data_IF_158939275753
#
_entry.id   IF_158939275753
#
_cell.length_a   1.000
_cell.length_b   1.000
_cell.length_c   1.000
_cell.angle_alpha   90.00
_cell.angle_beta   90.00
_cell.angle_gamma   90.00
#
_symmetry.space_group_name_H-M   'P 1'
#
loop_
_entity.id
_entity.type
_entity.pdbx_description
1 polymer ?
#
# COMPACT_ATOMS: atom_id res chain seq x y z
N UNK A 1 -10.26 -16.33 3.23
CA UNK A 1 -10.45 -15.45 4.53
C UNK A 1 -8.82 -15.25 4.36
N UNK A 2 -8.72 -14.29 5.79
CA UNK A 2 -7.15 -13.68 5.95
C UNK A 2 -6.00 -14.45 6.13
N UNK A 3 -6.44 -15.64 6.32
CA UNK A 3 -5.63 -16.94 6.26
C UNK A 3 -4.70 -17.32 4.77
N UNK A 4 -5.59 -17.14 3.58
CA UNK A 4 -5.39 -17.19 2.20
C UNK A 4 -4.12 -16.15 1.92
N UNK A 5 -5.04 -14.89 1.92
CA UNK A 5 -3.41 -13.50 2.19
C UNK A 5 -2.61 -14.06 2.62
N UNK A 6 -2.30 -14.28 3.91
CA UNK A 6 -1.28 -14.80 4.59
C UNK A 6 -0.44 -15.65 3.75
N UNK A 7 -0.69 -16.42 3.65
CA UNK A 7 -0.23 -18.43 2.62
C UNK A 7 0.31 -17.41 1.55
N UNK A 8 -0.24 -16.70 0.64
CA UNK A 8 0.04 -16.19 -0.05
C UNK A 8 1.65 -14.79 -0.37
N UNK A 9 1.24 -14.40 0.97
CA UNK A 9 1.87 -13.07 1.42
C UNK A 9 3.77 -13.97 2.15
N UNK A 10 3.16 -14.93 2.33
CA UNK A 10 4.61 -15.97 2.88
C UNK A 10 5.31 -16.72 1.58
N UNK A 11 4.22 -17.51 0.96
CA UNK A 11 5.23 -17.99 -0.13
C UNK A 11 5.39 -17.08 -1.21
N UNK A 12 4.74 -15.91 -1.74
CA UNK A 12 5.68 -15.06 -2.61
C UNK A 12 5.63 -13.59 -1.53
N UNK A 13 6.66 -13.56 -0.94
CA UNK A 13 7.32 -12.72 -0.25
C UNK A 13 7.39 -10.91 -0.78
N UNK A 14 7.74 -11.00 -1.96
CA UNK A 14 8.01 -9.88 -2.99
C UNK A 14 7.06 -9.45 -3.32
N UNK A 15 5.41 -10.33 -3.36
CA UNK A 15 4.53 -9.68 -3.76
C UNK A 15 3.57 -8.45 -3.41
N UNK A 16 3.60 -7.53 -3.50
CA UNK A 16 2.84 -6.43 -2.86
C UNK A 16 1.85 -6.20 -2.46
N UNK A 17 1.15 -6.87 -4.04
CA UNK A 17 -0.20 -6.51 -3.40
C UNK A 17 -0.81 -8.04 -2.66
N UNK A 18 -0.13 -9.00 -2.25
CA UNK A 18 -0.85 -9.70 -0.83
C UNK A 18 -0.63 -8.89 0.64
N UNK A 19 0.09 -8.06 0.67
CA UNK A 19 0.61 -7.49 1.75
C UNK A 19 -0.68 -6.39 1.55
N UNK A 20 -0.94 -5.56 0.19
CA UNK A 20 -2.08 -4.83 0.24
C UNK A 20 -3.19 -5.36 0.70
N UNK A 21 -3.78 -6.52 0.06
CA UNK A 21 -4.55 -7.18 0.50
C UNK A 21 -5.03 -7.36 1.98
N UNK A 22 -3.78 -7.82 2.52
CA UNK A 22 -3.71 -8.33 4.33
C UNK A 22 -4.10 -7.09 4.68
N UNK A 23 -3.38 -5.62 4.36
CA UNK A 23 -3.41 -4.26 5.28
C UNK A 23 -5.00 -3.88 4.98
N UNK A 24 -5.63 -3.70 3.85
CA UNK A 24 -6.85 -3.14 3.64
C UNK A 24 -7.73 -4.38 4.24
N UNK A 25 -7.85 -5.10 4.39
CA UNK A 25 -8.69 -6.20 5.44
C UNK A 25 -8.41 -5.93 6.69
N UNK A 26 -7.44 -5.74 7.95
CA UNK A 26 -6.81 -5.61 8.82
C UNK A 26 -7.42 -4.22 9.22
N UNK A 27 -6.86 -3.15 8.45
CA UNK A 27 -7.34 -2.10 8.53
C UNK A 27 -9.13 -1.72 8.71
N UNK A 28 -9.60 -2.54 7.58
CA UNK A 28 -11.72 -2.85 7.98
C UNK A 28 -11.76 -3.55 9.06
N UNK A 29 -11.08 -4.30 9.45
CA UNK A 29 -11.45 -5.15 11.09
C UNK A 29 -10.72 -4.23 12.22
N UNK A 30 -10.78 -2.74 11.34
CA UNK A 30 -10.08 -1.97 12.72
C UNK A 30 -8.92 -2.10 13.43
N UNK A 31 -8.13 -2.91 12.88
CA UNK A 31 -7.03 -3.38 13.46
C UNK A 31 -6.18 -2.96 12.94
N UNK A 32 -5.71 -1.47 13.24
CA UNK A 32 -4.72 -0.46 12.87
C UNK A 32 -3.21 -0.71 12.63
N UNK A 33 -2.89 -1.40 14.26
CA UNK A 33 -1.03 -1.88 14.24
C UNK A 33 -1.10 -2.68 12.62
N UNK A 34 -1.85 -3.82 13.02
CA UNK A 34 -1.50 -4.86 11.92
C UNK A 34 -1.60 -3.89 10.23
N UNK A 35 -2.79 -3.34 10.25
CA UNK A 35 -2.88 -3.03 9.12
C UNK A 35 -1.69 -1.79 8.25
N UNK A 36 -0.80 -1.08 9.50
CA UNK A 36 -0.10 -0.40 9.32
C UNK A 36 1.19 -1.42 8.95
N UNK A 37 1.63 -2.50 9.63
CA UNK A 37 2.67 -3.34 9.94
C UNK A 37 2.72 -3.99 8.39
N UNK A 38 1.63 -4.28 7.57
CA UNK A 38 1.06 -4.90 6.60
C UNK A 38 1.59 -4.35 5.06
N UNK A 39 0.88 -2.97 5.38
CA UNK A 39 0.93 -1.87 4.24
C UNK A 39 2.24 -1.42 4.46
N UNK A 40 3.42 -1.02 5.29
CA UNK A 40 4.41 -0.65 5.12
C UNK A 40 5.50 -1.84 4.61
N UNK A 41 5.15 -3.16 4.97
CA UNK A 41 5.85 -4.36 4.43
C UNK A 41 5.78 -3.83 3.21
N UNK A 42 4.32 -4.49 2.33
CA UNK A 42 4.03 -4.43 1.01
C UNK A 42 4.70 -2.86 0.27
N UNK A 43 4.35 -1.71 1.31
CA UNK A 43 4.78 -0.24 0.44
C UNK A 43 6.55 -0.42 -0.36
N UNK A 44 7.29 -1.25 1.18
CA UNK A 44 8.86 -1.84 0.51
C UNK A 44 9.07 -2.42 -0.43
N UNK A 45 8.52 -3.69 -0.66
CA UNK A 45 8.27 -4.59 -1.72
C UNK A 45 7.94 -4.02 -2.99
N UNK A 46 7.02 -2.91 -2.87
CA UNK A 46 6.14 -2.23 -4.40
C UNK A 46 7.79 -1.00 -4.78
N UNK A 47 8.72 -0.41 -4.00
CA UNK A 47 9.49 0.30 -4.29
C UNK A 47 10.52 -0.74 -4.74
N UNK A 48 10.87 -1.70 -4.45
CA UNK A 48 11.82 -2.91 -4.85
C UNK A 48 11.25 -2.91 -5.67
N UNK A 49 9.92 -3.73 -6.48
CA UNK A 49 9.81 -3.62 -7.86
C UNK A 49 10.05 -2.82 -8.64
N UNK A 50 9.38 -1.61 -8.21
CA UNK A 50 9.53 -0.45 -9.64
C UNK A 50 11.41 -0.13 -9.73
N UNK A 51 11.90 -0.06 -8.00
CA UNK A 51 13.08 0.47 -8.92
C UNK A 51 13.85 -0.38 -9.79
N UNK A 52 13.36 -2.45 -9.64
CA UNK A 52 14.24 -2.91 -10.56
C UNK A 52 13.58 -2.55 -12.16
N UNK A 53 12.58 -2.13 -12.12
CA UNK A 53 12.08 -1.58 -13.45
C UNK A 53 12.35 -0.72 -13.99
N UNK A 54 13.42 0.10 -12.98
CA UNK A 54 13.89 1.57 -13.53
C UNK A 54 13.76 3.05 -13.12
N UNK A 55 12.46 2.49 -12.12
CA UNK A 55 11.96 3.81 -11.60
C UNK A 55 13.31 4.28 -10.50
N UNK A 56 13.00 5.87 -10.33
CA UNK A 56 14.58 6.22 -9.41
C UNK A 56 13.90 7.35 -8.65
N UNK A 57 12.75 6.93 -7.92
CA UNK A 57 12.19 7.57 -6.66
C UNK A 57 11.68 8.56 -6.56
N UNK A 58 11.23 8.72 -7.91
CA UNK A 58 10.78 10.11 -8.58
C UNK A 58 9.66 9.79 -10.06
N UNK A 59 8.26 10.45 -10.07
CA UNK A 59 7.55 10.62 -11.21
C UNK A 59 6.57 9.72 -11.33
N UNK A 60 5.78 9.68 -12.33
CA UNK A 60 4.09 8.66 -12.11
C UNK A 60 4.21 7.20 -11.94
N UNK A 61 3.35 6.87 -11.14
CA UNK A 61 3.32 4.88 -10.70
C UNK A 61 1.66 4.50 -11.36
N UNK A 62 1.40 4.81 -12.55
CA UNK A 62 -0.14 5.14 -12.48
C UNK A 62 -0.83 3.66 -11.95
N UNK A 63 -2.16 4.19 -11.68
CA UNK A 63 -3.14 3.39 -11.35
C UNK A 63 -3.66 2.26 -12.32
N UNK A 64 -4.06 2.61 -13.65
CA UNK A 64 -4.32 2.04 -14.87
C UNK A 64 -3.07 1.05 -15.10
N UNK A 65 -2.10 0.54 -14.45
CA UNK A 65 -1.18 0.06 -14.49
C UNK A 65 -1.20 -1.38 -13.50
N UNK A 66 -2.26 -2.15 -13.98
CA UNK A 66 -2.20 -3.64 -12.85
C UNK A 66 -0.77 -3.73 -11.66
N UNK A 67 0.39 -4.09 -12.27
CA UNK A 67 1.01 -4.17 -11.04
C UNK A 67 1.50 -2.97 -10.41
N UNK A 68 1.63 -2.15 -10.60
CA UNK A 68 1.33 -0.97 -9.51
C UNK A 68 0.48 -1.10 -8.67
N UNK A 69 -0.77 -1.55 -8.88
CA UNK A 69 -1.89 -1.56 -7.78
C UNK A 69 -1.45 -1.79 -6.24
N UNK A 70 -0.70 -3.04 -6.36
CA UNK A 70 -0.57 -3.37 -4.83
C UNK A 70 0.67 -2.51 -4.38
N UNK A 71 1.08 -1.41 -4.82
CA UNK A 71 2.53 -0.69 -4.31
C UNK A 71 1.11 0.39 -3.90
N UNK A 72 0.63 0.69 -4.76
CA UNK A 72 -0.86 2.25 -4.39
C UNK A 72 -1.65 2.01 -3.16
N UNK A 73 -2.26 0.39 -3.34
CA UNK A 73 -3.21 0.34 -2.39
C UNK A 73 -2.17 0.05 -0.80
N UNK A 74 -0.95 -0.39 -1.25
CA UNK A 74 -0.32 -0.65 0.48
C UNK A 74 0.08 1.04 0.87
N UNK A 75 0.37 2.16 0.07
CA UNK A 75 0.80 3.13 0.21
C UNK A 75 -0.83 4.41 0.71
N UNK A 76 -1.53 3.78 0.48
CA UNK A 76 -3.10 4.27 1.05
C UNK A 76 -3.26 4.03 2.06
N UNK A 77 -3.52 2.69 2.61
CA UNK A 77 -3.92 2.17 3.60
C UNK A 77 -2.84 2.50 5.09
N UNK A 78 -1.50 2.33 4.57
CA UNK A 78 -0.14 3.04 5.20
C UNK A 78 -0.52 3.93 5.74
N UNK A 79 -1.21 5.41 4.72
CA UNK A 79 -1.62 6.80 5.29
C UNK A 79 -2.53 6.79 6.10
N UNK A 80 -3.71 5.79 5.97
CA UNK A 80 -4.75 5.77 6.34
C UNK A 80 -4.72 5.12 7.88
N UNK A 81 -3.96 4.18 8.17
CA UNK A 81 -3.68 3.31 9.78
C UNK A 81 -2.35 4.24 10.69
N UNK A 82 -1.68 4.91 9.31
CA UNK A 82 -1.11 6.20 10.39
C UNK A 82 -1.60 6.88 10.88
N UNK A 83 -2.88 7.29 10.51
CA UNK A 83 -3.97 8.30 10.83
C UNK A 83 -4.53 7.59 12.26
N UNK A 84 -4.85 6.70 11.98
CA UNK A 84 -5.71 6.29 13.16
C UNK A 84 -4.60 5.78 14.67
N UNK A 85 -3.02 5.73 14.41
CA UNK A 85 -2.35 5.56 15.21
C UNK A 85 -1.73 6.45 16.20
N UNK A 86 -1.94 7.85 15.50
CA UNK A 86 -1.58 8.90 15.78
C UNK A 86 -0.53 9.30 15.32
N UNK A 87 -0.02 9.18 14.03
CA UNK A 87 1.82 9.06 13.24
C UNK A 87 1.04 10.44 11.95
N UNK A 88 0.43 11.61 12.38
CA UNK A 88 -0.45 12.69 11.40
C UNK A 88 0.96 12.71 10.24
N UNK A 89 2.00 12.99 10.44
CA UNK A 89 3.33 13.48 9.58
C UNK A 89 2.91 12.19 8.70
N UNK A 90 3.54 11.05 9.27
CA UNK A 90 3.34 9.92 8.45
C UNK A 90 2.20 9.79 7.42
N UNK A 91 1.11 9.92 7.79
CA UNK A 91 0.01 9.93 7.19
C UNK A 91 0.05 10.67 6.20
N UNK A 92 0.25 12.49 6.27
CA UNK A 92 0.25 13.10 5.34
C UNK A 92 1.14 12.79 4.03
N UNK A 93 2.50 12.52 4.91
CA UNK A 93 3.71 12.15 3.87
C UNK A 93 3.03 10.86 2.44
N UNK A 94 2.51 9.88 3.32
CA UNK A 94 1.65 8.87 2.65
C UNK A 94 0.83 9.43 1.60
N UNK A 95 -0.27 9.94 2.00
CA UNK A 95 -1.11 10.68 1.11
C UNK A 95 -0.87 11.49 0.02
N UNK A 96 0.19 12.11 0.51
CA UNK A 96 0.85 13.08 -0.65
C UNK A 96 1.35 12.29 -1.93
N UNK A 97 2.40 11.59 -1.03
CA UNK A 97 3.17 10.27 -2.10
C UNK A 97 2.32 9.70 -3.42
N UNK A 98 1.02 9.27 -2.64
CA UNK A 98 0.42 8.38 -3.49
C UNK A 98 -0.67 9.59 -4.39
N UNK A 99 -0.69 10.81 -4.29
CA UNK A 99 -1.35 11.90 -4.93
C UNK A 99 -0.23 12.20 -5.87
N UNK A 100 0.95 12.42 -5.79
CA UNK A 100 2.19 12.54 -6.89
C UNK A 100 2.58 11.67 -7.50
N UNK A 101 2.22 9.85 -7.03
CA UNK A 101 2.16 9.07 -7.97
C UNK A 101 1.17 9.22 -8.94
N UNK A 102 -0.23 8.83 -8.51
CA UNK A 102 -1.41 9.10 -9.53
C UNK A 102 -2.70 9.42 -8.81
N UNK A 103 -2.77 10.51 -9.00
CA UNK A 103 -4.85 11.07 -8.30
C UNK A 103 -5.78 10.16 -8.64
N UNK A 104 -5.81 9.84 -10.12
CA UNK A 104 -6.48 8.16 -10.17
C UNK A 104 -6.54 6.73 -9.00
N UNK A 105 -5.21 7.19 -8.68
CA UNK A 105 -5.11 6.01 -7.60
C UNK A 105 -6.07 6.39 -6.10
N UNK A 106 -5.69 7.62 -6.30
CA UNK A 106 -6.53 8.01 -4.44
C UNK A 106 -7.89 8.37 -4.70
N UNK A 107 -8.40 8.63 -5.59
CA UNK A 107 -9.62 8.74 -5.90
C UNK A 107 -10.50 7.58 -6.06
N UNK A 108 -9.51 6.43 -6.63
CA UNK A 108 -10.58 4.97 -6.49
C UNK A 108 -10.06 4.03 -5.65
N UNK A 109 -9.40 4.29 -4.53
CA UNK A 109 -9.02 3.82 -3.22
C UNK A 109 -9.78 4.50 -1.92
N UNK A 110 -10.07 5.76 -2.34
CA UNK A 110 -11.37 6.59 -1.05
C UNK A 110 -12.47 6.45 -1.40
N UNK A 111 -13.13 5.98 -2.65
CA UNK A 111 -14.60 5.82 -3.24
C UNK A 111 -15.05 4.28 -2.70
N UNK A 112 -14.56 3.40 -2.01
CA UNK A 112 -14.84 2.04 -1.20
C UNK A 112 -14.29 1.60 -0.10
#
# INVERSE_FOLDING_TARGET
GDEAFAEVAARYPTYSAAWGALAARAFAAGQAVPAYAYARTGYHRGLDQLRRSGWKGHGPVPWSHEPNQGFLRCLYVLSRAADEIGEADEAARCAQFLRDCDPAAADALSSN
#
